data_IF_613024587885
#
_entry.id   IF_613024587885
#
_cell.length_a   1.000
_cell.length_b   1.000
_cell.length_c   1.000
_cell.angle_alpha   90.00
_cell.angle_beta   90.00
_cell.angle_gamma   90.00
#
_symmetry.space_group_name_H-M   'P 1'
#
loop_
_entity.id
_entity.type
_entity.pdbx_description
1 polymer ?
#
# COMPACT_ATOMS: atom_id res chain seq x y z
N UNK A 1 -25.81 -0.28 -4.70
CA UNK A 1 -24.54 -0.78 -4.20
C UNK A 1 -23.67 -0.48 -5.75
N UNK A 2 -22.23 -0.97 -5.53
CA UNK A 2 -21.68 -0.05 -6.91
C UNK A 2 -22.12 -1.63 -8.37
N UNK A 3 -22.18 -2.59 -8.00
CA UNK A 3 -23.15 -3.94 -8.26
C UNK A 3 -24.27 -3.30 -8.95
N UNK A 4 -25.43 -2.93 -8.56
CA UNK A 4 -26.77 -2.45 -8.56
C UNK A 4 -26.34 -1.31 -9.80
N UNK A 5 -25.69 -0.02 -9.38
CA UNK A 5 -25.51 1.01 -11.00
C UNK A 5 -24.82 0.13 -12.35
N UNK A 6 -24.14 -0.68 -12.31
CA UNK A 6 -23.86 -1.56 -13.33
C UNK A 6 -24.84 -3.02 -13.59
N UNK A 7 -25.59 -3.00 -13.29
CA UNK A 7 -27.21 -3.98 -13.34
C UNK A 7 -28.35 -2.67 -13.78
N UNK A 8 -28.37 -0.91 -13.35
CA UNK A 8 -28.89 0.02 -13.86
C UNK A 8 -28.67 0.48 -15.30
N UNK A 9 -27.04 0.31 -15.58
CA UNK A 9 -26.49 1.14 -16.31
C UNK A 9 -26.59 -0.39 -18.29
N UNK A 10 -26.61 -1.44 -17.79
CA UNK A 10 -25.97 -2.43 -19.25
C UNK A 10 -26.39 -4.05 -18.19
N UNK A 11 -27.37 -4.01 -17.72
CA UNK A 11 -28.22 -5.30 -17.09
C UNK A 11 -27.60 -6.22 -16.37
N UNK A 12 -27.63 -7.59 -16.71
CA UNK A 12 -27.28 -8.61 -15.91
C UNK A 12 -25.67 -8.42 -16.14
N UNK A 13 -25.49 -8.47 -17.51
CA UNK A 13 -23.94 -8.56 -18.34
C UNK A 13 -23.51 -7.35 -17.52
N UNK A 14 -23.52 -6.06 -16.89
CA UNK A 14 -22.79 -4.84 -16.58
C UNK A 14 -22.59 -5.83 -14.67
N UNK A 15 -23.67 -5.78 -14.30
CA UNK A 15 -23.49 -6.53 -13.07
C UNK A 15 -22.24 -7.56 -12.68
N UNK A 16 -22.00 -8.24 -13.84
CA UNK A 16 -21.62 -9.84 -13.62
C UNK A 16 -19.92 -9.06 -13.90
N UNK A 17 -19.86 -8.05 -14.84
CA UNK A 17 -18.79 -7.53 -15.09
C UNK A 17 -17.78 -6.56 -13.88
N UNK A 18 -18.53 -6.15 -13.40
CA UNK A 18 -18.63 -5.48 -11.63
C UNK A 18 -17.89 -6.15 -11.24
N UNK A 19 -18.61 -7.32 -10.96
CA UNK A 19 -18.40 -8.07 -10.29
C UNK A 19 -17.18 -9.00 -9.77
N UNK A 20 -16.43 -9.20 -11.74
CA UNK A 20 -15.21 -9.80 -11.94
C UNK A 20 -14.38 -8.76 -11.68
N UNK A 21 -14.41 -7.99 -12.10
CA UNK A 21 -13.68 -6.91 -12.01
C UNK A 21 -13.09 -6.46 -10.50
N UNK A 22 -14.21 -6.45 -9.40
CA UNK A 22 -13.79 -6.53 -8.12
C UNK A 22 -13.24 -7.58 -7.63
N UNK A 23 -13.15 -8.60 -7.84
CA UNK A 23 -12.54 -10.06 -7.56
C UNK A 23 -11.09 -10.12 -8.09
N UNK A 24 -10.86 -9.51 -9.48
CA UNK A 24 -9.77 -9.55 -9.74
C UNK A 24 -8.75 -8.50 -9.06
N UNK A 25 -9.54 -7.51 -8.71
CA UNK A 25 -8.74 -6.24 -7.93
C UNK A 25 -8.51 -7.03 -6.57
N UNK A 26 -9.20 -7.06 -6.13
CA UNK A 26 -9.27 -7.52 -4.55
C UNK A 26 -8.27 -8.61 -4.43
N UNK A 27 -8.24 -9.86 -5.07
CA UNK A 27 -7.04 -10.99 -5.36
C UNK A 27 -5.78 -10.42 -5.61
N UNK A 28 -5.66 -9.30 -6.27
CA UNK A 28 -4.58 -8.91 -6.50
C UNK A 28 -3.90 -8.31 -5.43
N UNK A 29 -4.64 -6.96 -5.05
CA UNK A 29 -4.29 -6.91 -3.51
C UNK A 29 -3.93 -7.87 -2.29
N UNK A 30 -4.46 -8.91 -2.16
CA UNK A 30 -4.27 -10.11 -1.22
C UNK A 30 -2.42 -10.26 -1.31
N UNK A 31 -2.51 -10.48 -3.12
CA UNK A 31 -1.06 -11.12 -3.52
C UNK A 31 -0.13 -9.83 -2.82
N UNK A 32 -0.70 -9.08 -3.22
CA UNK A 32 0.37 -7.73 -3.24
C UNK A 32 0.73 -7.48 -1.37
N UNK A 33 0.05 -7.65 -0.85
CA UNK A 33 -0.16 -7.77 1.08
C UNK A 33 0.99 -8.84 1.44
N UNK A 34 0.60 -10.62 1.06
CA UNK A 34 1.48 -10.96 1.12
C UNK A 34 2.93 -10.93 0.53
N UNK A 35 3.20 -10.94 -0.59
CA UNK A 35 4.57 -10.12 -0.98
C UNK A 35 5.34 -8.89 -0.49
N UNK A 36 4.55 -8.03 -0.28
CA UNK A 36 5.47 -7.27 1.25
C UNK A 36 5.16 -7.19 2.39
N UNK A 37 4.98 -8.33 3.10
CA UNK A 37 4.75 -8.78 4.14
C UNK A 37 5.86 -10.06 4.58
N UNK A 38 5.99 -10.68 2.91
CA UNK A 38 7.19 -11.47 2.64
C UNK A 38 8.74 -10.49 3.12
N UNK A 39 8.21 -9.89 2.04
CA UNK A 39 9.76 -8.89 1.44
C UNK A 39 10.11 -8.06 2.88
N UNK A 40 9.23 -7.55 3.68
CA UNK A 40 9.56 -6.49 4.14
C UNK A 40 9.88 -7.48 6.03
N UNK A 41 9.08 -8.20 6.32
CA UNK A 41 9.10 -8.97 7.62
C UNK A 41 9.88 -9.59 7.87
N UNK A 42 10.70 -10.55 7.16
CA UNK A 42 11.87 -11.41 7.04
C UNK A 42 13.25 -10.20 7.41
N UNK A 43 13.24 -9.60 7.24
CA UNK A 43 14.61 -8.39 6.99
C UNK A 43 14.29 -7.69 8.57
N UNK A 44 13.21 -6.82 8.71
CA UNK A 44 12.54 -6.30 9.87
C UNK A 44 13.09 -6.84 11.53
N UNK A 45 12.29 -8.40 10.89
CA UNK A 45 12.90 -9.32 12.53
C UNK A 45 14.23 -10.11 12.59
N UNK A 46 14.81 -10.32 11.44
CA UNK A 46 15.76 -10.35 11.43
C UNK A 46 16.95 -9.35 12.31
N UNK A 47 16.63 -8.19 11.85
CA UNK A 47 17.68 -7.52 12.82
C UNK A 47 17.12 -6.61 14.04
N UNK A 48 15.84 -6.93 14.44
CA UNK A 48 15.10 -6.82 15.70
C UNK A 48 14.99 -7.67 16.11
N UNK A 49 14.97 -8.92 16.10
CA UNK A 49 15.07 -10.09 16.98
C UNK A 49 15.75 -11.17 17.23
N UNK A 50 16.78 -11.23 15.93
CA UNK A 50 18.18 -12.04 16.15
C UNK A 50 19.85 -11.36 16.70
N UNK A 51 20.18 -11.20 17.74
CA UNK A 51 21.50 -11.61 18.20
C UNK A 51 21.41 -13.26 17.49
N UNK A 52 22.56 -13.41 16.57
CA UNK A 52 22.86 -14.65 16.42
C UNK A 52 21.90 -15.44 16.54
N UNK A 53 21.19 -16.82 16.21
CA UNK A 53 21.46 -18.38 16.27
C UNK A 53 20.09 -18.93 15.25
N UNK A 54 19.23 -18.55 15.00
CA UNK A 54 17.98 -18.67 14.45
C UNK A 54 17.92 -18.90 13.29
N UNK A 55 18.46 -20.26 12.82
CA UNK A 55 18.44 -20.79 11.29
C UNK A 55 16.84 -21.24 10.41
N UNK A 56 15.83 -21.10 11.42
CA UNK A 56 14.52 -21.26 10.97
C UNK A 56 14.03 -20.14 10.39
N UNK A 57 14.77 -18.98 10.67
CA UNK A 57 14.17 -17.08 10.24
C UNK A 57 14.69 -17.24 8.83
N UNK A 58 15.88 -17.92 8.42
CA UNK A 58 16.50 -17.58 7.09
C UNK A 58 15.36 -17.63 5.59
N UNK A 59 14.20 -18.49 5.95
CA UNK A 59 13.72 -18.92 4.88
C UNK A 59 12.16 -17.54 4.76
N UNK A 60 12.30 -16.75 4.09
CA UNK A 60 11.40 -15.82 4.02
C UNK A 60 10.07 -16.01 3.23
N UNK A 61 10.18 -16.89 2.64
CA UNK A 61 8.74 -17.48 2.18
C UNK A 61 7.98 -18.56 3.25
N UNK A 62 8.34 -18.93 4.03
CA UNK A 62 8.15 -20.07 5.58
C UNK A 62 8.03 -19.12 6.38
N UNK A 63 8.67 -17.97 6.82
CA UNK A 63 8.42 -16.79 7.62
C UNK A 63 7.04 -16.17 7.70
N UNK A 64 6.30 -15.70 6.17
CA UNK A 64 5.66 -15.09 5.52
C UNK A 64 4.34 -16.12 5.26
N UNK A 65 4.62 -17.27 5.20
CA UNK A 65 3.16 -17.96 5.07
C UNK A 65 2.74 -18.28 6.66
N UNK A 66 3.98 -18.57 7.69
CA UNK A 66 3.88 -18.73 9.28
C UNK A 66 2.49 -17.29 9.52
N UNK A 67 3.14 -15.93 9.46
CA UNK A 67 2.69 -14.72 9.28
C UNK A 67 1.32 -14.93 8.89
N UNK A 68 0.90 -14.84 7.71
CA UNK A 68 -0.23 -15.26 6.74
C UNK A 68 -1.28 -16.27 7.44
N UNK A 69 -0.82 -17.02 7.88
CA UNK A 69 -1.44 -18.47 8.51
C UNK A 69 -1.74 -18.08 9.87
N UNK A 70 -0.90 -17.60 10.52
CA UNK A 70 -0.95 -17.49 11.85
C UNK A 70 -1.51 -16.08 12.76
N UNK A 71 -1.68 -14.93 11.65
CA UNK A 71 -2.16 -13.47 12.41
C UNK A 71 -2.86 -13.29 11.06
N UNK A 72 -3.06 -13.05 9.73
CA UNK A 72 -3.76 -12.63 8.88
C UNK A 72 -5.06 -13.63 8.63
N UNK A 73 -5.05 -14.76 8.98
CA UNK A 73 -6.21 -15.48 9.07
C UNK A 73 -6.90 -15.33 9.86
N UNK A 74 -6.60 -15.29 11.14
CA UNK A 74 -7.43 -15.65 12.29
C UNK A 74 -8.16 -13.86 11.99
N UNK A 75 -7.29 -12.90 11.94
CA UNK A 75 -8.00 -12.12 11.87
C UNK A 75 -8.96 -11.48 10.77
N UNK A 76 -8.88 -11.89 9.51
CA UNK A 76 -10.29 -12.32 9.18
C UNK A 76 -10.94 -12.96 9.19
N UNK A 77 -11.20 -14.16 10.20
CA UNK A 77 -12.14 -14.91 10.85
C UNK A 77 -13.04 -13.97 11.76
N UNK A 78 -12.60 -12.84 12.33
CA UNK A 78 -13.67 -12.02 13.20
C UNK A 78 -15.20 -12.04 12.98
N UNK A 79 -16.68 -12.37 13.26
CA UNK A 79 -17.59 -12.06 12.80
C UNK A 79 -18.22 -10.39 12.69
N UNK A 80 -17.30 -9.75 13.49
CA UNK A 80 -17.19 -8.26 14.41
C UNK A 80 -16.42 -7.72 14.21
N UNK A 81 -16.50 -6.67 13.17
CA UNK A 81 -15.85 -5.45 12.85
C UNK A 81 -15.44 -4.51 13.61
N UNK A 82 -15.76 -4.72 14.82
CA UNK A 82 -15.57 -3.53 15.19
C UNK A 82 -14.72 -3.09 16.38
N UNK A 83 -13.61 -3.93 16.86
CA UNK A 83 -12.18 -3.88 17.02
C UNK A 83 -11.30 -3.36 15.62
N UNK A 84 -11.67 -3.59 14.57
CA UNK A 84 -11.08 -3.46 13.60
C UNK A 84 -11.00 -1.78 13.30
N UNK A 85 -11.92 -1.09 14.06
CA UNK A 85 -12.43 0.32 13.17
C UNK A 85 -11.33 1.12 14.33
N UNK A 86 -11.03 0.65 15.47
CA UNK A 86 -9.79 0.83 16.17
C UNK A 86 -8.93 1.22 15.98
N UNK A 87 -8.01 0.16 15.14
CA UNK A 87 -7.09 0.02 14.06
C UNK A 87 -7.00 0.32 13.14
N UNK A 88 -7.90 1.19 12.15
CA UNK A 88 -7.88 1.64 11.60
C UNK A 88 -7.37 3.30 11.64
N UNK A 89 -7.57 3.62 12.64
CA UNK A 89 -7.25 4.68 13.05
C UNK A 89 -5.13 4.77 13.48
N UNK A 90 -4.84 3.41 13.77
CA UNK A 90 -3.18 3.45 13.79
C UNK A 90 -2.92 2.97 12.44
N UNK A 91 -3.65 2.37 11.40
CA UNK A 91 -2.89 2.35 10.29
C UNK A 91 -3.23 3.31 9.62
N UNK A 92 -3.67 4.53 9.66
CA UNK A 92 -3.70 5.76 8.82
C UNK A 92 -2.55 6.88 9.00
N UNK A 93 -2.42 6.60 10.66
CA UNK A 93 -0.99 6.89 11.30
C UNK A 93 -0.04 6.59 10.98
N UNK A 94 0.17 5.20 11.00
CA UNK A 94 1.27 4.45 10.55
C UNK A 94 1.71 4.65 8.97
N UNK A 95 0.48 5.10 8.22
CA UNK A 95 0.58 5.24 6.69
C UNK A 95 1.47 7.13 7.06
N UNK A 96 1.08 7.76 7.64
CA UNK A 96 1.76 9.17 7.92
C UNK A 96 3.11 9.21 8.49
N UNK A 97 3.33 8.83 9.80
CA UNK A 97 4.92 8.25 10.02
C UNK A 97 5.06 7.61 8.85
N UNK A 98 5.12 6.48 7.94
CA UNK A 98 5.81 6.01 7.15
C UNK A 98 6.33 7.22 5.83
N UNK A 99 5.81 7.87 5.87
CA UNK A 99 5.93 9.34 5.02
C UNK A 99 6.81 10.12 5.17
N UNK A 100 6.92 10.76 6.54
CA UNK A 100 7.58 11.23 7.38
C UNK A 100 8.87 10.61 7.58
N UNK A 101 9.10 8.92 7.84
CA UNK A 101 10.22 8.34 7.89
C UNK A 101 10.98 8.50 6.29
N UNK A 102 10.61 7.76 5.12
CA UNK A 102 11.26 8.50 3.75
C UNK A 102 11.48 10.19 3.93
N UNK A 103 10.88 10.91 3.81
CA UNK A 103 11.11 12.39 3.47
C UNK A 103 12.80 12.54 4.73
N UNK A 104 12.52 11.46 6.01
CA UNK A 104 13.82 12.27 6.93
C UNK A 104 15.05 11.31 6.54
N UNK A 105 14.18 10.04 5.93
CA UNK A 105 16.08 8.97 5.27
C UNK A 105 16.48 9.88 4.11
N UNK A 106 15.74 10.71 3.43
CA UNK A 106 16.19 11.58 2.13
C UNK A 106 17.37 12.28 2.93
N UNK A 107 17.30 13.15 3.65
CA UNK A 107 17.50 14.29 4.24
C UNK A 107 18.75 13.89 5.47
N UNK A 108 18.77 11.93 5.22
CA UNK A 108 20.17 11.67 6.66
C UNK A 108 20.56 10.69 5.64
N UNK A 109 20.19 9.97 4.78
CA UNK A 109 21.11 9.20 3.77
C UNK A 109 21.80 10.13 2.94
N UNK A 110 22.50 10.26 2.61
CA UNK A 110 23.90 11.00 1.88
C UNK A 110 23.49 9.70 0.75
N UNK A 111 22.90 10.34 -1.08
CA UNK A 111 22.48 10.10 -1.94
C UNK A 111 23.94 8.69 -2.27
N UNK A 112 24.05 7.08 -1.91
CA UNK A 112 24.38 6.71 -2.57
C UNK A 112 24.41 7.11 -4.63
N UNK A 113 24.87 7.81 -4.98
CA UNK A 113 24.90 7.80 -6.29
C UNK A 113 23.84 8.74 -6.79
N UNK A 114 24.46 10.31 -6.71
CA UNK A 114 24.44 11.03 -7.67
C UNK A 114 25.63 10.79 -8.14
N UNK A 115 25.92 9.84 -9.58
CA UNK A 115 26.74 10.08 -10.29
C UNK A 115 26.35 10.56 -11.81
N UNK A 116 26.52 11.79 -12.30
CA UNK A 116 25.77 12.25 -13.15
C UNK A 116 26.38 11.56 -14.53
N UNK A 117 25.85 10.35 -14.45
CA UNK A 117 26.13 9.63 -15.99
C UNK A 117 24.63 10.17 -16.61
N UNK A 118 25.00 10.83 -17.65
CA UNK A 118 24.45 10.82 -19.19
C UNK A 118 24.00 9.43 -19.65
N UNK A 119 23.00 9.04 -18.87
CA UNK A 119 22.18 7.75 -19.51
C UNK A 119 21.16 8.89 -20.50
N UNK A 120 21.35 8.71 -22.28
CA UNK A 120 20.20 9.35 -22.90
C UNK A 120 19.61 8.40 -23.44
N UNK A 121 18.99 7.80 -22.14
CA UNK A 121 17.98 6.88 -22.41
C UNK A 121 16.61 7.34 -23.18
N UNK A 122 16.90 6.18 -24.56
CA UNK A 122 15.86 6.73 -26.09
C UNK A 122 14.79 7.09 -25.47
N UNK A 123 13.89 8.09 -25.73
CA UNK A 123 12.66 8.66 -25.50
C UNK A 123 11.38 7.34 -25.36
N UNK A 124 11.95 6.23 -26.79
CA UNK A 124 11.53 5.04 -26.77
C UNK A 124 11.44 3.99 -25.16
N UNK A 125 12.15 3.92 -24.57
CA UNK A 125 12.51 3.16 -23.18
C UNK A 125 11.47 3.93 -22.74
N UNK A 126 11.62 5.36 -22.23
CA UNK A 126 11.14 5.90 -21.02
C UNK A 126 9.50 5.76 -21.53
N UNK A 127 9.08 5.50 -22.95
CA UNK A 127 7.85 5.58 -23.15
C UNK A 127 7.25 4.39 -23.03
N UNK A 128 7.93 3.37 -22.76
CA UNK A 128 7.81 2.08 -22.57
C UNK A 128 7.53 1.81 -21.29
N UNK A 129 8.29 2.05 -20.26
CA UNK A 129 8.66 2.56 -19.20
C UNK A 129 7.15 3.12 -18.31
N UNK A 130 6.90 4.75 -19.02
CA UNK A 130 5.79 5.40 -18.14
C UNK A 130 4.36 4.49 -18.90
N UNK A 131 4.12 3.70 -19.62
CA UNK A 131 3.28 2.40 -19.91
C UNK A 131 3.18 1.77 -19.07
N UNK A 132 4.21 1.10 -18.61
CA UNK A 132 4.57 -0.28 -17.70
C UNK A 132 4.04 0.64 -15.91
N UNK A 133 4.37 1.55 -15.43
CA UNK A 133 3.95 2.09 -14.54
C UNK A 133 2.64 2.56 -14.25
N UNK A 134 1.89 3.07 -15.27
CA UNK A 134 0.47 3.54 -15.79
C UNK A 134 -0.33 2.73 -14.93
N UNK A 135 -0.43 1.43 -14.81
CA UNK A 135 -1.38 0.29 -14.48
C UNK A 135 -1.29 0.40 -12.54
N UNK A 136 0.23 0.67 -12.54
CA UNK A 136 0.65 0.91 -10.77
C UNK A 136 -0.46 1.94 -10.30
N UNK A 137 0.31 3.07 -10.94
CA UNK A 137 -0.51 4.98 -10.76
C UNK A 137 -2.10 4.59 -10.81
N UNK A 138 -2.62 3.74 -11.97
CA UNK A 138 -3.93 3.47 -11.82
C UNK A 138 -4.74 2.74 -10.36
N UNK A 139 -3.98 1.53 -10.53
CA UNK A 139 -4.15 0.96 -9.41
C UNK A 139 -4.24 1.49 -8.01
N UNK A 140 -2.93 2.75 -7.59
CA UNK A 140 -3.06 3.47 -6.18
C UNK A 140 -4.52 4.09 -6.39
N UNK A 141 -4.81 5.12 -6.97
CA UNK A 141 -6.44 6.00 -7.56
C UNK A 141 -7.57 4.97 -7.38
N UNK A 142 -7.54 3.58 -7.29
CA UNK A 142 -8.49 3.07 -7.80
C UNK A 142 -8.98 2.70 -6.23
N UNK A 143 -10.66 3.39 -5.68
CA UNK A 143 -11.30 3.67 -4.71
C UNK A 143 -12.60 3.37 -5.26
N UNK A 144 -12.85 3.47 -6.14
CA UNK A 144 -14.45 3.92 -6.89
C UNK A 144 -15.55 2.77 -6.32
N UNK A 145 -14.92 1.15 -5.91
CA UNK A 145 -15.56 -0.07 -5.30
C UNK A 145 -16.10 0.18 -4.30
N UNK A 146 -14.95 1.09 -3.27
CA UNK A 146 -15.63 0.73 -2.20
C UNK A 146 -16.39 2.56 -1.64
N UNK A 147 -16.82 3.53 -2.93
CA UNK A 147 -16.95 5.06 -2.09
C UNK A 147 -18.18 5.16 -2.09
N UNK A 148 -19.42 3.70 -2.42
CA UNK A 148 -20.66 3.64 -2.19
C UNK A 148 -20.95 2.92 -0.67
N UNK A 149 -19.99 2.01 -0.57
CA UNK A 149 -20.21 1.73 1.01
C UNK A 149 -20.12 2.54 1.72
N UNK A 150 -18.82 3.49 1.70
CA UNK A 150 -18.19 4.81 2.27
C UNK A 150 -19.44 5.94 2.73
N UNK A 151 -20.21 5.86 1.69
CA UNK A 151 -21.28 6.81 1.44
C UNK A 151 -22.64 6.41 2.21
N UNK A 152 -22.84 5.07 2.16
CA UNK A 152 -24.02 4.49 2.73
C UNK A 152 -23.48 4.41 4.58
N UNK A 153 -21.84 4.26 4.90
CA UNK A 153 -21.57 4.14 6.24
C UNK A 153 -21.98 5.76 7.10
N UNK A 154 -22.24 6.75 6.24
CA UNK A 154 -22.40 8.16 6.93
C UNK A 154 -23.69 8.05 7.92
N UNK A 155 -24.12 8.62 8.78
CA UNK A 155 -24.83 8.96 9.43
C UNK A 155 -25.86 9.75 8.37
N UNK A 156 -27.43 9.02 8.83
CA UNK A 156 -28.78 9.98 7.81
C UNK A 156 -28.82 11.46 8.08
N UNK A 157 -28.22 11.65 9.59
CA UNK A 157 -28.02 13.35 9.37
C UNK A 157 -27.01 14.11 9.01
N UNK A 158 -25.89 13.61 8.20
CA UNK A 158 -24.61 14.33 7.68
C UNK A 158 -24.66 13.84 6.47
N UNK A 159 -25.71 12.76 5.22
CA UNK A 159 -25.63 12.54 4.04
C UNK A 159 -26.36 13.28 3.14
N UNK A 160 -25.51 14.32 2.80
CA UNK A 160 -25.78 15.52 2.14
C UNK A 160 -24.54 15.53 0.71
N UNK A 161 -25.09 15.72 -0.24
CA UNK A 161 -24.24 15.09 -1.52
C UNK A 161 -23.13 16.62 -1.32
N UNK A 162 -23.39 17.22 -0.83
CA UNK A 162 -22.28 19.18 -0.82
C UNK A 162 -21.41 18.89 0.51
N UNK A 163 -21.68 17.77 1.65
CA UNK A 163 -20.89 17.91 2.15
C UNK A 163 -20.01 16.42 1.46
N UNK A 164 -20.58 15.13 0.89
CA UNK A 164 -19.70 14.04 0.35
C UNK A 164 -18.92 14.35 -0.37
N UNK A 165 -19.55 15.79 -1.33
CA UNK A 165 -18.34 16.13 -2.29
C UNK A 165 -16.91 16.68 -2.02
N UNK A 166 -17.38 17.61 -0.85
CA UNK A 166 -16.13 17.85 0.18
C UNK A 166 -15.18 17.43 0.80
N UNK A 167 -15.79 16.12 1.60
CA UNK A 167 -15.03 15.21 1.72
C UNK A 167 -14.59 14.24 1.00
N UNK A 168 -15.19 13.30 0.12
CA UNK A 168 -14.21 13.12 -0.55
C UNK A 168 -13.47 13.71 -1.73
N UNK A 169 -13.52 14.97 -2.54
CA UNK A 169 -12.56 15.94 -2.98
C UNK A 169 -10.92 16.28 -2.27
N UNK A 170 -11.42 16.08 -0.68
CA UNK A 170 -10.06 16.50 -0.16
C UNK A 170 -9.70 15.10 0.09
N UNK A 171 -9.79 14.40 0.64
CA UNK A 171 -9.46 12.54 0.70
C UNK A 171 -8.72 12.51 -0.53
N UNK A 172 -9.32 12.81 -1.20
CA UNK A 172 -8.22 12.50 -2.89
C UNK A 172 -6.81 13.43 -2.92
N UNK A 173 -7.54 14.71 -2.71
CA UNK A 173 -6.29 15.91 -2.24
C UNK A 173 -5.05 15.35 -1.28
N UNK A 174 -5.56 14.48 -0.38
CA UNK A 174 -4.79 14.08 0.69
C UNK A 174 -3.71 12.86 0.32
N UNK A 175 -4.57 12.03 -0.57
CA UNK A 175 -4.15 10.71 -0.98
C UNK A 175 -3.03 11.17 -2.20
N UNK A 176 -3.38 12.16 -3.02
CA UNK A 176 -2.78 12.55 -4.00
C UNK A 176 -1.26 13.19 -3.47
N UNK A 177 -1.67 14.37 -2.24
CA UNK A 177 -0.39 14.86 -1.91
C UNK A 177 0.23 13.94 -1.40
N UNK A 178 0.40 13.06 -0.64
CA UNK A 178 0.75 11.83 0.25
C UNK A 178 1.78 10.67 -1.07
N UNK A 179 1.03 10.56 -1.74
CA UNK A 179 1.43 9.45 -2.70
C UNK A 179 2.60 10.29 -3.73
N UNK A 180 2.46 11.55 -3.98
CA UNK A 180 3.42 12.85 -4.73
C UNK A 180 4.90 12.58 -3.79
N UNK A 181 4.10 12.70 -2.67
CA UNK A 181 5.79 13.01 -1.75
C UNK A 181 6.57 11.85 -1.61
N UNK A 182 5.73 10.41 -1.23
CA UNK A 182 6.74 9.24 -1.37
C UNK A 182 7.54 9.16 -3.07
N UNK A 183 6.66 9.77 -3.94
CA UNK A 183 7.12 9.63 -5.06
C UNK A 183 8.64 10.07 -5.28
N UNK A 184 8.16 11.88 -5.18
CA UNK A 184 9.03 12.80 -5.47
C UNK A 184 10.76 12.04 -4.60
N UNK A 185 10.27 12.24 -3.23
CA UNK A 185 11.37 12.17 -2.40
C UNK A 185 12.26 10.48 -2.30
N UNK A 186 11.74 9.34 -2.71
CA UNK A 186 11.85 8.18 -3.37
C UNK A 186 12.80 8.41 -4.91
N UNK A 187 12.54 8.89 -5.69
CA UNK A 187 12.81 9.14 -7.10
C UNK A 187 14.42 10.45 -6.47
N UNK A 188 14.31 10.91 -5.62
CA UNK A 188 15.82 11.92 -5.99
C UNK A 188 16.83 11.21 -4.54
N UNK A 189 15.89 10.06 -4.18
CA UNK A 189 17.11 9.05 -3.04
C UNK A 189 17.65 7.79 -3.89
N UNK A 190 17.36 7.44 -4.82
CA UNK A 190 17.75 6.37 -5.67
C UNK A 190 17.69 6.31 -7.67
N UNK A 191 17.22 7.78 -7.38
CA UNK A 191 17.25 7.92 -9.02
C UNK A 191 17.09 6.78 -10.12
N UNK A 192 17.22 6.85 -10.70
CA UNK A 192 17.06 5.64 -12.05
C UNK A 192 17.17 4.19 -11.68
N UNK A 193 17.31 4.26 -10.10
CA UNK A 193 17.70 2.34 -10.19
C UNK A 193 16.34 2.51 -8.71
N UNK A 194 15.67 3.09 -8.87
CA UNK A 194 14.67 3.29 -8.15
C UNK A 194 13.98 1.52 -7.75
N UNK A 195 14.03 1.10 -6.48
CA UNK A 195 13.09 -0.73 -6.39
C UNK A 195 12.08 -0.38 -6.41
N UNK A 196 10.62 -1.34 -6.97
CA UNK A 196 9.76 -1.41 -6.76
C UNK A 196 8.72 -1.08 -5.41
N UNK A 197 9.33 -1.58 -4.22
CA UNK A 197 9.27 -1.11 -3.22
C UNK A 197 10.71 -0.57 -2.33
N UNK A 198 10.25 0.55 -2.52
CA UNK A 198 10.82 2.22 -1.64
C UNK A 198 12.20 1.78 -0.19
N UNK A 199 11.07 0.89 0.52
CA UNK A 199 11.98 0.29 1.68
C UNK A 199 12.85 -0.40 1.60
N UNK A 200 13.17 -1.18 0.25
CA UNK A 200 14.15 -2.13 0.00
C UNK A 200 15.35 -1.40 -0.59
N UNK A 201 15.26 -0.02 -0.76
CA UNK A 201 16.31 0.46 -1.03
C UNK A 201 17.20 0.70 -0.28
N UNK A 202 17.01 0.97 0.59
CA UNK A 202 17.33 1.29 2.22
C UNK A 202 18.59 0.46 2.88
N UNK A 203 19.52 0.95 3.30
CA UNK A 203 20.36 -0.01 3.58
C UNK A 203 19.74 -0.93 5.19
N UNK A 204 19.34 -2.14 5.63
CA UNK A 204 19.36 -2.95 6.31
C UNK A 204 19.54 -2.40 7.62
N UNK A 205 20.63 -1.65 8.23
CA UNK A 205 21.68 -1.06 9.14
C UNK A 205 20.26 -0.10 10.20
N UNK A 206 19.80 0.59 9.27
CA UNK A 206 19.07 2.04 9.66
C UNK A 206 17.96 1.51 10.72
N UNK A 207 17.32 1.56 11.97
CA UNK A 207 16.83 1.34 12.63
C UNK A 207 15.31 2.16 11.93
N UNK A 208 15.81 3.09 11.60
CA UNK A 208 14.33 3.95 11.17
C UNK A 208 13.72 3.53 9.65
N UNK A 209 14.55 2.78 8.88
CA UNK A 209 14.00 2.25 8.10
C UNK A 209 13.28 0.48 8.65
N UNK A 210 14.28 0.11 9.12
CA UNK A 210 13.58 -1.11 10.23
C UNK A 210 11.82 -0.97 10.73
N UNK A 211 11.78 0.25 11.22
CA UNK A 211 10.51 0.68 11.98
C UNK A 211 9.97 1.10 10.71
N UNK A 212 10.04 1.91 9.66
CA UNK A 212 8.85 1.54 8.96
C UNK A 212 8.43 0.59 7.92
N UNK A 213 9.72 -0.60 7.55
CA UNK A 213 9.14 -1.33 7.12
C UNK A 213 8.28 -2.47 8.36
N UNK A 214 8.31 -2.99 9.32
CA UNK A 214 7.37 -3.05 10.41
C UNK A 214 5.92 -2.25 10.61
N UNK A 215 5.41 -1.15 10.59
CA UNK A 215 4.53 -0.22 10.45
C UNK A 215 3.61 -0.92 8.76
N UNK A 216 4.46 -0.41 7.73
CA UNK A 216 4.06 -0.74 6.46
C UNK A 216 3.22 -2.86 6.50
N UNK A 217 4.21 -3.44 7.29
CA UNK A 217 3.44 -4.71 7.64
C UNK A 217 2.28 -4.46 8.24
N UNK A 218 2.31 -4.07 9.93
CA UNK A 218 1.51 -3.90 10.06
C UNK A 218 -0.24 -3.49 9.66
N UNK A 219 0.12 -2.39 8.73
CA UNK A 219 -0.87 -1.70 8.12
C UNK A 219 -1.44 -3.11 7.30
N UNK A 220 -0.52 -3.67 6.12
CA UNK A 220 -0.77 -4.40 5.54
C UNK A 220 -1.69 -5.77 6.70
N UNK A 221 -1.12 -5.96 7.07
CA UNK A 221 -2.13 -6.98 8.14
C UNK A 221 -3.23 -6.62 8.58
N UNK A 222 -3.47 -5.21 9.22
CA UNK A 222 -4.92 -4.06 9.23
C UNK A 222 -5.73 -4.33 8.18
N UNK A 223 -5.21 -4.11 7.17
CA UNK A 223 -6.06 -3.79 5.77
C UNK A 223 -6.53 -5.24 5.12
N UNK A 224 -6.04 -6.27 5.45
CA UNK A 224 -6.15 -7.70 4.66
C UNK A 224 -7.71 -8.52 5.37
N UNK A 225 -8.18 -7.87 6.27
CA UNK A 225 -9.77 -8.44 6.69
C UNK A 225 -10.68 -7.77 6.19
N UNK A 226 -10.80 -6.33 5.51
CA UNK A 226 -11.59 -5.66 5.20
C UNK A 226 -11.81 -5.67 3.46
#
# INVERSE_FOLDING_TARGET
TYEELGHAAFGSIGRLAVLLSKAMYSFGCLIAYVVVVRDNFGLAIRRIALHEGAAWLYDDGYLAFLVSVTIMLPLSCPRTMKPLAKFSFISVLSIVFLVLAIVYLYFTCTNPVFDGGDEQSSFYENWIEIKSSLGTFVFTFTCHHTVNLAYESLPSSIRCPKIWKRVSTNSIVMATETSLAIGIFAYMTFGANTPADVLMGYPPDLILANVARILLCLTMVLTFPL
#
